data_IF_275384366247
#
_entry.id   IF_275384366247
#
_cell.length_a   1.000
_cell.length_b   1.000
_cell.length_c   1.000
_cell.angle_alpha   90.00
_cell.angle_beta   90.00
_cell.angle_gamma   90.00
#
_symmetry.space_group_name_H-M   'P 1'
#
loop_
_entity.id
_entity.type
_entity.pdbx_description
1 polymer ?
#
# COMPACT_ATOMS: atom_id res chain seq x y z
N UNK A 1 -18.54 5.96 1.09
CA UNK A 1 -17.06 5.78 1.35
C UNK A 1 -16.58 4.13 0.24
N UNK A 2 -15.39 4.45 -0.79
CA UNK A 2 -15.73 3.41 -1.08
C UNK A 2 -14.20 2.53 -0.89
N UNK A 3 -14.24 1.21 -0.95
CA UNK A 3 -13.41 0.15 -0.69
C UNK A 3 -12.18 -0.46 -1.58
N UNK A 4 -11.21 -0.78 -1.01
CA UNK A 4 -10.13 -1.18 -1.80
C UNK A 4 -10.30 -2.86 -1.30
N UNK A 5 -9.89 -4.28 -1.94
CA UNK A 5 -10.10 -5.34 -1.80
C UNK A 5 -8.56 -5.94 -1.82
N UNK A 6 -8.02 -6.43 -0.89
CA UNK A 6 -6.73 -6.92 -1.22
C UNK A 6 -6.87 -8.92 -0.66
N UNK A 7 -6.35 -9.35 -1.68
CA UNK A 7 -6.73 -10.82 -2.07
C UNK A 7 -5.83 -11.64 -1.60
N UNK A 8 -4.96 -12.29 -1.00
CA UNK A 8 -3.67 -13.18 -0.54
C UNK A 8 -4.22 -14.77 -0.27
N UNK A 9 -3.86 -15.93 -0.65
CA UNK A 9 -3.50 -17.14 -0.53
C UNK A 9 -5.22 -17.20 0.28
N UNK A 10 -6.53 -16.86 -0.71
CA UNK A 10 -7.74 -17.03 -0.44
C UNK A 10 -8.36 -16.16 0.86
N UNK A 11 -7.50 -15.64 1.35
CA UNK A 11 -8.14 -14.37 2.49
C UNK A 11 -8.45 -12.78 1.71
N UNK A 12 -8.87 -11.93 2.76
CA UNK A 12 -9.19 -11.27 1.82
C UNK A 12 -9.36 -9.34 3.06
N UNK A 13 -8.62 -8.50 2.56
CA UNK A 13 -8.73 -7.41 3.63
C UNK A 13 -9.37 -6.36 2.74
N UNK A 14 -10.23 -5.76 3.03
CA UNK A 14 -10.88 -4.76 2.74
C UNK A 14 -10.37 -3.09 3.58
N UNK A 15 -9.96 -2.55 3.09
CA UNK A 15 -9.21 -1.18 3.43
C UNK A 15 -10.21 0.23 2.91
N UNK A 16 -10.09 1.10 3.65
CA UNK A 16 -10.28 2.31 2.42
C UNK A 16 -9.26 2.90 1.50
N UNK A 17 -9.73 3.45 0.55
CA UNK A 17 -9.16 3.36 -0.42
C UNK A 17 -7.92 4.59 -0.32
N UNK A 18 -8.47 5.72 0.57
CA UNK A 18 -7.45 6.83 0.89
C UNK A 18 -6.31 5.79 1.89
N UNK A 19 -6.41 5.09 2.17
CA UNK A 19 -5.49 4.34 2.92
C UNK A 19 -4.65 3.73 2.24
N UNK A 20 -4.91 2.99 0.94
CA UNK A 20 -4.52 2.16 0.43
C UNK A 20 -3.66 3.49 -1.37
N UNK A 21 -4.00 4.16 -1.01
CA UNK A 21 -3.36 5.53 -1.19
C UNK A 21 -2.36 5.73 -1.01
N UNK A 22 -2.67 6.32 0.19
CA UNK A 22 -1.54 7.05 1.51
C UNK A 22 -0.25 5.42 1.83
N UNK A 23 -0.63 4.45 1.18
CA UNK A 23 0.28 3.55 1.60
C UNK A 23 0.82 3.15 0.13
N UNK A 24 0.42 3.47 -0.67
CA UNK A 24 1.23 3.32 -1.87
C UNK A 24 1.98 5.11 -2.24
N UNK A 25 1.35 5.76 -1.46
CA UNK A 25 2.39 7.23 -1.38
C UNK A 25 3.74 7.36 -0.70
N UNK A 26 3.40 6.74 0.30
CA UNK A 26 4.80 6.17 1.00
C UNK A 26 5.60 5.06 0.80
N UNK A 27 4.80 3.97 0.20
CA UNK A 27 5.99 2.72 -0.27
C UNK A 27 6.47 3.61 -1.50
N UNK A 28 6.00 4.57 -2.17
CA UNK A 28 6.63 5.02 -3.23
C UNK A 28 8.18 6.12 -2.90
N UNK A 29 8.18 6.11 -1.82
CA UNK A 29 9.11 6.70 -1.18
C UNK A 29 10.66 6.31 -0.76
N UNK A 30 10.26 4.86 -0.58
CA UNK A 30 11.28 3.93 -0.12
C UNK A 30 12.11 3.72 -1.27
N UNK A 31 13.60 3.73 -0.76
CA UNK A 31 14.59 3.30 -1.50
C UNK A 31 14.19 1.88 -2.40
N UNK A 32 14.12 1.82 -3.86
CA UNK A 32 14.35 0.40 -4.71
C UNK A 32 15.36 -0.58 -3.93
N UNK A 33 14.79 -1.09 -3.42
CA UNK A 33 15.47 -2.08 -3.07
C UNK A 33 15.50 -3.57 -3.75
N UNK A 34 14.43 -3.65 -4.58
CA UNK A 34 14.29 -5.23 -4.89
C UNK A 34 13.04 -5.31 -6.20
N UNK A 35 13.08 -5.88 -7.36
CA UNK A 35 12.56 -6.43 -8.32
C UNK A 35 10.33 -6.42 -8.25
N UNK A 36 10.67 -7.06 -6.94
CA UNK A 36 9.53 -6.92 -5.65
C UNK A 36 8.74 -5.74 -5.82
N UNK A 37 9.45 -4.74 -5.30
CA UNK A 37 9.50 -3.45 -4.72
C UNK A 37 9.13 -2.94 -6.16
N UNK A 38 9.56 -2.36 -7.64
CA UNK A 38 9.17 -2.14 -8.87
C UNK A 38 8.01 -2.66 -9.22
N UNK A 39 8.02 -4.25 -8.85
CA UNK A 39 7.09 -4.44 -9.80
C UNK A 39 5.51 -4.46 -8.75
N UNK A 40 5.29 -4.75 -7.15
CA UNK A 40 4.21 -3.77 -6.24
C UNK A 40 4.52 -2.64 -7.35
N UNK A 41 5.43 -1.24 -6.97
CA UNK A 41 4.96 -0.31 -7.40
C UNK A 41 4.10 0.02 -8.88
N UNK A 42 4.58 -0.45 -9.68
CA UNK A 42 4.26 -0.31 -10.72
C UNK A 42 2.71 -0.94 -11.12
N UNK A 43 2.36 -1.82 -10.64
CA UNK A 43 0.88 -2.47 -10.50
C UNK A 43 0.14 -1.47 -9.64
N UNK A 44 0.37 -0.94 -8.65
CA UNK A 44 -0.45 -0.12 -7.54
C UNK A 44 -0.50 1.03 -8.25
N UNK A 45 0.52 1.81 -9.36
CA UNK A 45 0.08 3.02 -9.81
C UNK A 45 -0.71 2.91 -11.16
N UNK A 46 -0.64 1.79 -12.07
CA UNK A 46 -1.57 1.56 -13.00
C UNK A 46 -2.74 0.87 -12.33
N UNK A 47 -2.74 0.40 -10.95
CA UNK A 47 -4.16 -0.04 -10.88
C UNK A 47 -5.44 1.69 -10.32
N UNK A 48 -3.89 2.16 -9.41
CA UNK A 48 -4.48 3.86 -9.77
C UNK A 48 -5.27 4.70 -10.96
N UNK A 49 -4.02 4.76 -11.94
CA UNK A 49 -4.27 5.17 -13.20
C UNK A 49 -5.55 4.75 -13.88
N UNK A 50 -6.36 3.29 -13.69
CA UNK A 50 -6.73 2.84 -14.96
C UNK A 50 -7.89 3.09 -14.07
N UNK A 51 -8.21 2.84 -12.43
CA UNK A 51 -9.54 2.80 -11.57
C UNK A 51 -9.75 3.69 -11.21
N UNK A 52 -8.96 4.77 -10.86
CA UNK A 52 -9.13 5.72 -9.63
C UNK A 52 -9.56 4.81 -8.65
N UNK A 53 -9.35 6.03 -7.50
CA UNK A 53 -9.96 5.43 -5.90
C UNK A 53 -11.33 4.84 -5.78
N UNK A 54 -10.99 3.53 -4.68
CA UNK A 54 -12.59 2.97 -4.92
C UNK A 54 -12.52 1.44 -5.81
N UNK A 55 -11.09 1.52 -6.31
CA UNK A 55 -11.06 -0.04 -7.33
C UNK A 55 -9.51 -0.81 -7.35
N UNK A 56 -8.95 -0.33 -6.16
CA UNK A 56 -7.44 -0.44 -5.84
C UNK A 56 -7.81 -2.08 -5.58
N UNK A 57 -8.30 -2.96 -6.27
CA UNK A 57 -8.52 -4.39 -5.85
C UNK A 57 -7.62 -5.46 -6.31
N UNK A 58 -6.68 -5.57 -5.16
CA UNK A 58 -5.32 -6.19 -6.06
C UNK A 58 -5.32 -8.01 -5.40
N UNK A 59 -5.20 -8.78 -6.20
CA UNK A 59 -4.76 -10.46 -5.74
C UNK A 59 -3.28 -10.38 -5.56
N UNK A 60 -2.78 -9.90 -4.38
CA UNK A 60 -1.30 -10.31 -4.73
C UNK A 60 -0.78 -11.55 -4.19
N UNK A 61 -1.49 -12.41 -4.46
CA UNK A 61 -1.27 -14.20 -4.79
C UNK A 61 -0.77 -13.88 -6.04
N UNK A 62 -1.21 -13.09 -6.56
CA UNK A 62 -0.61 -12.89 -8.46
C UNK A 62 0.41 -12.41 -8.71
N UNK A 63 1.12 -11.53 -7.84
CA UNK A 63 2.83 -11.12 -7.34
C UNK A 63 3.18 -11.71 -6.45
N UNK A 64 3.14 -12.14 -5.59
CA UNK A 64 3.42 -12.76 -4.54
C UNK A 64 3.45 -14.24 -4.66
N UNK A 65 4.70 -14.47 -5.23
CA UNK A 65 4.87 -16.09 -6.14
C UNK A 65 5.88 -17.22 -4.79
N UNK A 66 6.02 -16.67 -4.07
CA UNK A 66 7.25 -17.34 -3.09
C UNK A 66 7.13 -16.68 -2.00
N UNK A 67 7.42 -17.51 -0.54
CA UNK A 67 7.82 -16.92 0.78
C UNK A 67 8.67 -16.34 0.45
N UNK A 68 9.67 -16.02 0.33
CA UNK A 68 10.74 -14.70 0.49
C UNK A 68 10.07 -13.33 -0.56
N UNK A 69 9.03 -13.65 -1.59
CA UNK A 69 7.90 -12.24 -2.01
C UNK A 69 7.38 -12.19 -1.01
N UNK A 70 6.98 -12.89 -0.02
CA UNK A 70 5.85 -12.50 1.39
C UNK A 70 6.64 -11.97 1.95
N UNK A 71 8.08 -11.89 2.76
CA UNK A 71 8.86 -11.95 3.19
C UNK A 71 9.37 -10.24 3.30
N UNK A 72 9.55 -10.25 1.88
CA UNK A 72 10.39 -8.89 1.31
C UNK A 72 8.88 -8.18 1.34
N UNK A 73 7.39 -8.32 1.35
CA UNK A 73 6.60 -7.35 1.36
C UNK A 73 6.40 -7.42 2.42
N UNK A 74 6.61 -7.84 3.45
CA UNK A 74 6.47 -7.97 5.36
C UNK A 74 7.63 -6.41 5.59
N UNK A 75 8.69 -6.46 5.19
CA UNK A 75 10.26 -5.93 4.72
C UNK A 75 9.34 -4.07 4.68
N UNK A 76 8.60 -4.28 3.31
CA UNK A 76 8.38 -2.94 2.77
C UNK A 76 7.60 -2.79 3.60
N UNK A 77 6.07 -3.39 4.15
CA UNK A 77 5.51 -2.76 5.36
C UNK A 77 5.94 -2.15 6.49
N UNK A 78 7.08 -2.95 6.88
CA UNK A 78 7.38 -2.28 8.01
C UNK A 78 8.33 -0.78 7.81
N UNK A 79 9.04 -0.74 6.75
CA UNK A 79 10.09 0.10 6.13
C UNK A 79 8.79 1.80 6.28
N UNK A 80 7.96 1.11 5.51
CA UNK A 80 6.77 2.25 4.94
C UNK A 80 6.55 2.75 6.38
N UNK A 81 6.13 2.17 7.33
CA UNK A 81 5.56 1.98 8.98
C UNK A 81 6.55 3.39 9.24
N UNK A 82 7.87 2.81 9.54
CA UNK A 82 8.86 3.68 9.99
C UNK A 82 8.78 4.70 9.53
N UNK A 83 9.03 5.07 7.96
CA UNK A 83 8.89 5.84 7.87
C UNK A 83 7.78 6.99 7.85
N UNK A 84 6.67 6.28 7.89
CA UNK A 84 5.61 7.26 8.25
C UNK A 84 5.32 7.95 9.39
N UNK A 85 6.01 7.28 10.64
CA UNK A 85 5.79 7.46 11.88
C UNK A 85 7.40 8.57 12.39
N UNK A 86 8.17 8.78 11.22
CA UNK A 86 9.35 9.68 11.21
C UNK A 86 8.99 10.61 10.89
N UNK A 87 7.81 10.43 9.97
CA UNK A 87 7.16 12.02 9.33
C UNK A 87 6.32 12.79 10.37
N UNK A 88 5.75 12.34 11.26
CA UNK A 88 4.83 13.19 11.99
C UNK A 88 3.86 11.67 12.25
N UNK A 89 2.88 12.85 12.54
CA UNK A 89 1.27 12.81 13.07
C UNK A 89 0.78 12.63 11.99
N UNK A 90 0.54 13.62 10.74
CA UNK A 90 0.41 13.84 9.56
C UNK A 90 1.37 13.40 8.49
N UNK A 91 0.84 12.63 7.51
CA UNK A 91 2.15 12.34 6.40
C UNK A 91 1.85 13.66 5.82
N UNK A 92 3.61 13.74 4.83
CA UNK A 92 3.89 15.31 4.20
C UNK A 92 3.24 14.92 2.65
N UNK A 93 2.31 15.50 2.06
CA UNK A 93 1.91 16.12 1.21
C UNK A 93 2.73 15.74 -0.02
N UNK A 94 3.60 16.37 0.11
CA UNK A 94 5.15 15.84 -0.74
C UNK A 94 4.55 14.31 -1.47
N UNK A 95 4.18 13.66 -0.82
CA UNK A 95 4.64 12.20 -0.93
C UNK A 95 3.17 11.75 -2.41
N UNK A 96 2.30 12.19 -1.91
CA UNK A 96 1.01 12.52 -2.82
C UNK A 96 1.10 13.02 -4.26
N UNK A 97 2.11 14.19 -4.14
CA UNK A 97 2.19 14.69 -5.81
C UNK A 97 2.36 14.03 -6.73
N UNK A 98 3.68 12.75 -6.60
CA UNK A 98 4.01 11.94 -7.48
C UNK A 98 2.97 10.82 -7.93
N UNK A 99 2.08 11.07 -6.63
CA UNK A 99 0.66 10.11 -7.50
C UNK A 99 -0.04 10.19 -7.66
N UNK A 100 -0.61 12.09 -8.50
CA UNK A 100 -1.74 12.18 -8.74
C UNK A 100 -2.04 11.14 -10.23
N UNK A 101 -3.48 10.85 -9.48
CA UNK A 101 -4.11 9.84 -10.64
C UNK A 101 -4.42 10.68 -11.83
N UNK A 102 -5.04 9.67 -12.65
CA UNK A 102 -5.63 10.35 -13.80
C UNK A 102 -7.20 11.22 -13.63
N UNK A 103 -7.69 10.70 -11.93
CA UNK A 103 -8.98 11.49 -11.94
C UNK A 103 -8.70 12.64 -11.02
N UNK A 104 -6.98 12.97 -10.61
CA UNK A 104 -7.26 14.51 -10.01
C UNK A 104 -7.23 14.41 -9.22
N UNK A 105 -7.79 12.72 -7.97
CA UNK A 105 -7.61 12.95 -6.40
C UNK A 105 -6.32 13.50 -5.94
N UNK A 106 -5.84 13.67 -4.80
CA UNK A 106 -4.91 14.06 -3.95
C UNK A 106 -5.39 13.93 -2.61
N UNK A 107 -4.57 13.16 -1.77
CA UNK A 107 -3.90 12.85 -0.31
C UNK A 107 -4.73 14.37 0.14
N UNK A 108 -5.66 14.77 1.11
CA UNK A 108 -4.96 16.29 2.04
C UNK A 108 -3.95 16.14 2.26
N UNK A 109 -3.76 17.55 2.46
CA UNK A 109 -2.33 17.71 2.77
C UNK A 109 -2.63 17.41 4.53
N UNK A 110 -3.00 16.60 4.85
CA UNK A 110 -3.62 16.24 6.64
C UNK A 110 -3.68 15.02 6.25
N UNK A 111 -3.27 14.46 5.67
CA UNK A 111 -3.97 12.67 5.69
C UNK A 111 -3.29 12.19 7.07
N UNK A 112 -3.61 11.57 8.59
CA UNK A 112 -3.40 11.26 9.64
C UNK A 112 -2.37 9.63 9.17
N UNK A 113 -1.16 9.36 10.07
CA UNK A 113 -0.62 8.68 10.27
C UNK A 113 -0.50 7.30 10.38
N UNK A 114 -1.59 7.46 11.63
CA UNK A 114 -2.47 6.38 12.45
C UNK A 114 -3.32 5.31 11.65
N UNK A 115 -4.19 5.88 10.46
CA UNK A 115 -4.80 5.99 9.39
C UNK A 115 -3.73 4.29 8.28
N UNK A 116 -2.96 5.01 8.49
CA UNK A 116 -2.35 4.49 7.47
C UNK A 116 -1.41 2.95 8.20
N UNK A 117 -1.36 3.37 9.58
CA UNK A 117 -0.68 2.55 10.52
C UNK A 117 -1.37 1.14 10.73
N UNK A 118 -3.01 1.70 10.63
CA UNK A 118 -3.94 0.47 10.97
C UNK A 118 -4.33 -0.27 9.38
N UNK A 119 -4.09 0.49 8.37
CA UNK A 119 -3.85 -0.22 6.60
C UNK A 119 -3.12 -1.11 6.61
N UNK A 120 -1.78 -0.71 7.15
CA UNK A 120 -0.20 -1.74 7.01
C UNK A 120 -0.80 -3.07 8.21
N UNK A 121 -1.36 -2.41 9.23
CA UNK A 121 -1.27 -3.61 10.10
C UNK A 121 -2.60 -4.78 9.90
N UNK A 122 -3.57 -4.57 8.49
CA UNK A 122 -4.19 -5.27 8.41
C UNK A 122 -3.67 -6.42 6.77
N UNK A 123 -2.88 -5.55 6.09
CA UNK A 123 -1.96 -5.75 4.68
C UNK A 123 -1.06 -6.68 5.64
N UNK A 124 -0.23 -6.70 7.01
CA UNK A 124 0.52 -7.54 7.65
C UNK A 124 -0.48 -8.86 8.10
N UNK A 125 -1.30 -8.36 9.28
CA UNK A 125 -2.12 -9.60 8.97
C UNK A 125 -2.65 -10.58 7.89
N UNK A 126 -2.83 -9.83 6.92
CA UNK A 126 -3.24 -10.66 5.36
C UNK A 126 -2.45 -11.52 5.09
N UNK A 127 -1.26 -11.22 4.97
CA UNK A 127 0.12 -12.02 4.37
C UNK A 127 0.81 -12.74 5.51
N UNK A 128 0.77 -12.58 6.84
CA UNK A 128 0.73 -13.43 7.72
C UNK A 128 0.70 -14.89 7.72
N UNK A 129 0.62 -15.92 6.91
CA UNK A 129 0.44 -17.08 7.26
C UNK A 129 0.37 -18.07 8.50
N UNK A 130 -0.40 -18.35 8.65
CA UNK A 130 -0.66 -19.55 9.72
C UNK A 130 0.27 -20.29 9.43
N UNK A 131 1.82 -20.87 10.31
CA UNK A 131 2.32 -22.12 10.17
C UNK A 131 1.34 -22.98 10.15
N UNK A 132 1.80 -24.14 9.07
CA UNK A 132 0.68 -25.69 8.66
C UNK A 132 2.16 -26.24 8.79
#
# INVERSE_FOLDING_TARGET
MSHSTQEFSGRVAVLNDLDVLAFVSAFTQLPTESALHTQLSTVWRAALEVAGPGTIDLKLGNIIRSKDDADALMKFLRSTRELASQAGPILPSSWSKELVTGSGLVLSDSYPSNLLFDAISELESLIAQPDD
#
